data_IF_499695285450
#
_entry.id   IF_499695285450
#
_cell.length_a   1.000
_cell.length_b   1.000
_cell.length_c   1.000
_cell.angle_alpha   90.00
_cell.angle_beta   90.00
_cell.angle_gamma   90.00
#
_symmetry.space_group_name_H-M   'P 1'
#
loop_
_entity.id
_entity.type
_entity.pdbx_description
1 polymer ?
#
# COMPACT_ATOMS: atom_id res chain seq x y z
N UNK A 1 -7.65 -28.44 -0.93
CA UNK A 1 -7.16 -28.32 0.40
C UNK A 1 -6.37 -26.92 0.86
N UNK A 2 -7.10 -25.80 1.10
CA UNK A 2 -6.49 -24.96 1.63
C UNK A 2 -5.39 -25.36 2.74
N UNK A 3 -3.34 -25.01 1.79
CA UNK A 3 -2.67 -25.25 2.93
C UNK A 3 -3.00 -23.98 4.31
N UNK A 4 -2.99 -24.35 5.37
CA UNK A 4 -3.23 -23.93 6.68
C UNK A 4 -2.04 -22.99 6.82
N UNK A 5 -2.72 -21.22 6.76
CA UNK A 5 -2.03 -20.12 7.50
C UNK A 5 -1.08 -20.36 8.52
N UNK A 6 -0.12 -20.44 8.20
CA UNK A 6 0.82 -20.77 9.38
C UNK A 6 0.80 -19.05 10.15
N UNK A 7 -0.33 -18.77 11.18
CA UNK A 7 -0.50 -17.59 11.72
C UNK A 7 0.87 -17.61 12.50
N UNK A 8 1.40 -18.69 13.37
CA UNK A 8 2.51 -18.14 14.45
C UNK A 8 3.43 -17.39 13.81
N UNK A 9 4.02 -18.21 12.24
CA UNK A 9 5.13 -17.56 11.42
C UNK A 9 5.13 -15.90 11.05
N UNK A 10 3.75 -16.00 10.67
CA UNK A 10 3.14 -14.41 10.35
C UNK A 10 3.82 -13.62 11.98
N UNK A 11 2.75 -13.92 12.78
CA UNK A 11 2.74 -12.81 14.07
C UNK A 11 4.89 -12.69 14.49
N UNK A 12 5.33 -13.96 14.35
CA UNK A 12 6.61 -13.75 14.67
C UNK A 12 7.13 -12.50 13.47
N UNK A 13 6.90 -13.05 12.34
CA UNK A 13 7.51 -11.83 11.23
C UNK A 13 6.92 -10.22 11.59
N UNK A 14 5.67 -10.47 11.96
CA UNK A 14 5.51 -8.86 12.31
C UNK A 14 5.67 -8.46 13.84
N UNK A 15 6.45 -9.08 14.80
CA UNK A 15 7.04 -9.24 15.86
C UNK A 15 5.98 -8.50 16.94
N UNK A 16 4.42 -9.53 16.83
CA UNK A 16 3.18 -9.60 17.54
C UNK A 16 3.13 -10.65 18.06
N UNK A 17 2.81 -11.24 19.44
CA UNK A 17 2.72 -12.20 20.45
C UNK A 17 1.48 -12.60 20.32
N UNK A 18 1.00 -14.00 20.05
CA UNK A 18 -0.34 -14.67 20.70
C UNK A 18 -0.97 -13.87 21.58
N UNK A 19 -0.19 -13.38 23.16
CA UNK A 19 -0.93 -13.33 23.71
C UNK A 19 -1.55 -11.66 23.74
N UNK A 20 -0.59 -10.77 22.74
CA UNK A 20 -0.78 -9.48 22.69
C UNK A 20 -2.24 -9.38 21.94
N UNK A 21 -2.48 -9.98 20.93
CA UNK A 21 -3.02 -10.35 19.70
C UNK A 21 -4.55 -10.69 20.45
N UNK A 22 -4.17 -11.76 21.43
CA UNK A 22 -5.56 -12.77 22.43
C UNK A 22 -5.92 -11.25 23.71
N UNK A 23 -5.08 -9.76 23.87
CA UNK A 23 -5.21 -9.23 24.71
C UNK A 23 -6.31 -8.10 24.26
N UNK A 24 -6.78 -8.03 23.07
CA UNK A 24 -7.93 -7.51 22.30
C UNK A 24 -9.24 -8.16 22.31
N UNK A 25 -10.35 -7.66 22.60
CA UNK A 25 -11.72 -8.61 21.86
C UNK A 25 -11.24 -9.32 20.09
N UNK A 26 -11.81 -10.50 19.69
CA UNK A 26 -12.11 -10.88 18.89
C UNK A 26 -12.45 -10.20 17.79
N UNK A 27 -12.20 -9.65 16.84
CA UNK A 27 -12.85 -8.99 15.72
C UNK A 27 -13.11 -7.54 16.01
N UNK A 28 -12.30 -7.23 16.40
CA UNK A 28 -12.70 -5.79 17.33
C UNK A 28 -11.66 -4.78 16.60
N UNK A 29 -12.08 -3.67 16.46
CA UNK A 29 -10.84 -2.09 15.88
C UNK A 29 -9.98 -2.32 16.18
N UNK A 30 -9.86 -3.18 17.96
CA UNK A 30 -8.34 -2.84 18.57
C UNK A 30 -7.80 -3.65 18.15
N UNK A 31 -8.31 -5.06 17.82
CA UNK A 31 -7.45 -6.26 17.23
C UNK A 31 -6.83 -5.90 15.68
N UNK A 32 -7.52 -5.58 14.95
CA UNK A 32 -7.26 -5.06 13.46
C UNK A 32 -6.44 -3.82 13.24
N UNK A 33 -6.53 -2.98 14.22
CA UNK A 33 -5.48 -1.81 14.38
C UNK A 33 -4.19 -2.63 14.87
N UNK A 34 -3.76 -3.32 15.84
CA UNK A 34 -3.21 -3.96 16.36
C UNK A 34 -2.13 -4.69 14.93
N UNK A 35 -2.92 -5.44 14.38
CA UNK A 35 -2.34 -6.12 13.27
C UNK A 35 -1.83 -5.35 12.03
N UNK A 36 -2.16 -4.56 11.22
CA UNK A 36 -2.23 -3.02 11.24
C UNK A 36 -0.72 -2.69 11.07
N UNK A 37 -0.46 -2.07 12.74
CA UNK A 37 0.30 -1.29 13.05
C UNK A 37 1.68 -2.37 13.35
N UNK A 38 1.32 -3.34 13.37
CA UNK A 38 2.35 -4.51 13.51
C UNK A 38 3.51 -4.34 12.32
N UNK A 39 2.23 -4.90 11.10
CA UNK A 39 2.34 -5.57 9.85
C UNK A 39 3.47 -3.96 8.77
N UNK A 40 2.92 -2.84 9.06
CA UNK A 40 3.26 -1.80 8.56
C UNK A 40 4.87 -1.78 9.39
N UNK A 41 4.84 -1.37 10.47
CA UNK A 41 6.04 -1.31 10.58
C UNK A 41 7.52 -2.62 10.22
N UNK A 42 7.02 -3.71 10.31
CA UNK A 42 7.77 -5.02 10.44
C UNK A 42 8.39 -4.96 8.95
N UNK A 43 7.18 -4.94 7.86
CA UNK A 43 7.52 -5.67 6.66
C UNK A 43 7.97 -4.13 5.82
N UNK A 44 9.19 -3.78 5.42
CA UNK A 44 9.42 -2.77 4.14
C UNK A 44 8.23 -3.13 2.88
N UNK A 45 7.76 -1.81 2.54
CA UNK A 45 7.45 -1.40 1.00
C UNK A 45 8.75 -1.96 0.09
N UNK A 46 8.86 -2.61 -0.67
CA UNK A 46 10.05 -2.59 -2.14
C UNK A 46 9.55 -3.74 -3.49
N UNK A 47 10.65 -3.07 -4.46
CA UNK A 47 10.00 -3.58 -5.77
C UNK A 47 11.61 -4.09 -6.06
N UNK A 48 12.05 -4.55 -5.43
CA UNK A 48 13.85 -4.78 -5.77
C UNK A 48 13.91 -6.05 -7.23
N UNK A 49 13.32 -6.85 -6.89
CA UNK A 49 12.91 -7.80 -7.92
C UNK A 49 12.42 -7.35 -9.32
N UNK A 50 11.63 -6.36 -9.06
CA UNK A 50 10.98 -5.80 -10.77
C UNK A 50 11.64 -4.59 -10.75
N UNK A 51 12.75 -4.14 -10.68
CA UNK A 51 13.68 -3.36 -11.09
C UNK A 51 14.92 -4.07 -11.24
N UNK A 52 15.33 -5.27 -10.76
CA UNK A 52 16.35 -5.93 -11.16
C UNK A 52 17.54 -5.73 -10.13
N UNK A 53 17.49 -4.68 -9.19
CA UNK A 53 18.14 -4.84 -7.84
C UNK A 53 18.70 -6.03 -7.41
N UNK A 54 17.49 -7.00 -6.74
CA UNK A 54 17.92 -7.93 -6.83
C UNK A 54 17.00 -8.96 -7.80
N UNK A 55 17.40 -10.34 -7.81
CA UNK A 55 17.27 -11.46 -8.52
C UNK A 55 16.06 -11.75 -8.90
N UNK A 56 15.36 -11.82 -9.68
CA UNK A 56 14.07 -12.87 -9.32
C UNK A 56 13.67 -14.27 -8.86
N UNK A 57 13.85 -14.19 -8.12
CA UNK A 57 13.50 -15.32 -7.28
C UNK A 57 12.71 -16.45 -7.33
N UNK A 58 12.80 -17.89 -8.21
CA UNK A 58 12.06 -18.79 -8.36
C UNK A 58 11.28 -19.12 -7.21
N UNK A 59 11.64 -19.12 -5.76
CA UNK A 59 11.02 -19.49 -4.63
C UNK A 59 9.56 -18.28 -4.50
N UNK A 60 10.54 -17.19 -4.68
CA UNK A 60 9.44 -15.58 -4.88
C UNK A 60 8.17 -15.37 -6.13
N UNK A 61 8.71 -15.99 -7.71
CA UNK A 61 7.76 -15.87 -8.43
C UNK A 61 7.77 -16.89 -9.11
N UNK A 62 6.59 -17.23 -10.37
CA UNK A 62 6.38 -18.18 -11.23
C UNK A 62 7.40 -17.98 -12.83
N UNK A 63 8.98 -17.72 -12.49
CA UNK A 63 9.81 -17.62 -13.33
C UNK A 63 9.09 -18.38 -15.13
N UNK A 64 8.63 -19.53 -14.96
CA UNK A 64 8.36 -20.42 -16.28
C UNK A 64 7.82 -19.15 -17.21
N UNK A 65 6.54 -18.40 -16.68
CA UNK A 65 5.55 -17.54 -17.37
C UNK A 65 5.93 -16.17 -17.48
N UNK A 66 7.16 -15.65 -16.82
CA UNK A 66 7.65 -14.29 -16.86
C UNK A 66 7.52 -13.88 -15.38
N UNK A 67 6.48 -13.88 -14.84
CA UNK A 67 6.18 -13.27 -13.64
C UNK A 67 7.88 -13.22 -12.70
N UNK A 68 7.65 -11.61 -12.65
CA UNK A 68 8.94 -11.13 -11.56
C UNK A 68 7.93 -10.89 -10.06
N UNK A 69 6.98 -10.50 -9.67
CA UNK A 69 6.34 -10.69 -8.65
C UNK A 69 5.14 -11.23 -8.37
N UNK A 70 4.78 -12.24 -7.51
CA UNK A 70 3.85 -12.90 -7.39
C UNK A 70 2.53 -12.41 -6.58
N UNK A 71 1.70 -13.46 -7.56
CA UNK A 71 0.64 -12.74 -6.50
C UNK A 71 -0.19 -14.26 -6.14
N UNK A 72 0.56 -15.10 -6.16
CA UNK A 72 0.19 -16.31 -5.36
C UNK A 72 0.62 -16.92 -4.22
N UNK A 73 -0.43 -16.82 -3.20
CA UNK A 73 0.03 -17.07 -1.40
C UNK A 73 1.22 -17.41 -0.82
N UNK A 74 1.37 -18.60 -1.25
CA UNK A 74 2.33 -19.26 -1.09
C UNK A 74 3.84 -18.90 -0.99
N UNK A 75 4.06 -18.16 -2.20
CA UNK A 75 4.96 -17.84 -2.96
C UNK A 75 5.23 -16.17 -1.97
N UNK A 76 4.27 -15.41 -1.87
CA UNK A 76 3.81 -13.83 -1.11
C UNK A 76 4.33 -14.52 0.09
N UNK A 77 4.35 -15.25 1.21
CA UNK A 77 4.59 -15.99 2.40
C UNK A 77 5.78 -16.74 2.50
N UNK A 78 6.18 -17.02 1.64
CA UNK A 78 7.33 -17.76 1.30
C UNK A 78 8.68 -16.36 1.80
N UNK A 79 8.21 -15.23 0.58
CA UNK A 79 9.14 -14.35 0.63
C UNK A 79 8.92 -13.61 1.63
N UNK A 80 7.64 -12.41 2.22
CA UNK A 80 7.85 -11.55 3.16
C UNK A 80 7.61 -12.24 4.47
N UNK A 81 7.56 -13.47 4.62
CA UNK A 81 7.18 -14.01 5.89
C UNK A 81 9.08 -14.76 6.47
N UNK A 82 8.80 -16.07 5.54
CA UNK A 82 9.63 -17.14 5.96
C UNK A 82 11.75 -16.25 5.44
N UNK A 83 11.29 -15.64 4.53
CA UNK A 83 12.55 -15.11 3.72
C UNK A 83 12.92 -13.09 4.52
N UNK A 84 11.99 -13.15 4.84
CA UNK A 84 11.89 -11.51 5.44
C UNK A 84 12.06 -10.86 4.78
N UNK A 85 11.84 -11.11 3.47
CA UNK A 85 12.26 -9.72 2.26
C UNK A 85 10.71 -8.93 2.62
N UNK A 86 10.64 -7.77 1.79
CA UNK A 86 8.99 -6.90 1.32
C UNK A 86 8.70 -7.33 0.59
N UNK A 87 7.69 -6.45 0.32
CA UNK A 87 6.89 -6.68 -1.10
C UNK A 87 6.58 -5.14 -1.48
N UNK A 88 5.59 -5.01 -2.72
CA UNK A 88 4.63 -3.51 -2.95
C UNK A 88 3.06 -4.28 -2.48
N UNK A 89 2.21 -3.23 -2.86
CA UNK A 89 0.85 -3.20 -2.27
C UNK A 89 0.33 -4.86 -2.44
N UNK A 90 0.22 -5.11 -3.97
CA UNK A 90 0.10 -6.39 -4.24
C UNK A 90 0.42 -7.48 -3.35
N UNK A 91 1.55 -7.75 -3.00
CA UNK A 91 2.07 -8.62 -1.89
C UNK A 91 1.79 -8.33 -0.61
N UNK A 92 1.68 -6.97 0.01
CA UNK A 92 2.10 -6.76 1.56
C UNK A 92 0.15 -6.74 2.10
N UNK A 93 -0.81 -6.73 1.29
CA UNK A 93 -2.26 -6.15 1.17
C UNK A 93 -3.04 -7.95 1.18
N UNK A 94 -2.05 -8.45 0.21
CA UNK A 94 -2.85 -9.83 0.17
C UNK A 94 -2.30 -10.64 1.05
N UNK A 95 -0.88 -10.55 1.91
CA UNK A 95 -0.67 -11.38 2.96
C UNK A 95 -1.21 -11.44 4.06
N UNK A 96 -1.41 -9.03 4.20
CA UNK A 96 -2.47 -9.23 5.79
C UNK A 96 -3.81 -9.68 5.16
N UNK A 97 -4.61 -10.11 4.11
CA UNK A 97 -5.97 -10.36 3.73
C UNK A 97 -5.84 -11.62 4.07
N UNK A 98 -4.85 -12.69 4.04
CA UNK A 98 -4.66 -14.04 4.33
C UNK A 98 -4.63 -14.55 5.69
N UNK A 99 -3.52 -13.27 6.49
CA UNK A 99 -3.73 -13.33 7.70
C UNK A 99 -5.20 -13.17 8.57
N UNK A 100 -5.65 -11.79 7.97
CA UNK A 100 -7.20 -11.72 8.76
C UNK A 100 -7.99 -12.67 8.33
N UNK A 101 -8.12 -13.34 6.95
CA UNK A 101 -9.17 -14.30 6.47
C UNK A 101 -8.66 -15.86 7.74
N UNK A 102 -8.10 -15.91 7.98
CA UNK A 102 -7.70 -17.13 8.73
C UNK A 102 -7.69 -16.57 10.32
N UNK A 103 -7.94 -15.16 10.84
CA UNK A 103 -8.44 -15.19 11.82
C UNK A 103 -9.59 -15.39 11.83
N UNK A 104 -10.52 -15.12 10.75
CA UNK A 104 -12.17 -15.02 10.53
C UNK A 104 -12.65 -13.43 10.12
N UNK A 105 -11.89 -12.77 10.03
CA UNK A 105 -12.61 -11.45 9.38
C UNK A 105 -12.82 -11.62 8.64
N UNK A 106 -14.37 -11.02 7.93
CA UNK A 106 -14.40 -10.28 6.57
C UNK A 106 -13.74 -9.73 5.55
N UNK A 107 -13.58 -9.81 5.01
CA UNK A 107 -12.33 -9.21 4.25
C UNK A 107 -12.60 -9.27 2.36
N UNK A 108 -12.61 -8.22 2.04
CA UNK A 108 -12.63 -7.34 0.73
C UNK A 108 -11.41 -7.06 0.14
N UNK A 109 -11.40 -7.45 -0.98
CA UNK A 109 -10.32 -6.73 -1.89
C UNK A 109 -10.78 -6.04 -3.05
N UNK A 110 -9.96 -4.61 -3.11
CA UNK A 110 -10.09 -3.90 -4.19
C UNK A 110 -9.09 -3.19 -4.52
N UNK A 111 -9.09 -2.59 -5.38
CA UNK A 111 -8.26 -1.25 -6.01
C UNK A 111 -8.23 -0.12 -6.47
N UNK A 112 -7.46 0.69 -5.99
CA UNK A 112 -7.33 2.33 -6.45
C UNK A 112 -6.63 2.36 -7.15
N UNK A 113 -6.67 4.02 -7.61
CA UNK A 113 -6.02 4.86 -8.29
C UNK A 113 -5.11 5.90 -7.72
N UNK A 114 -3.97 5.28 -7.79
CA UNK A 114 -2.75 5.77 -6.97
C UNK A 114 -3.21 8.20 -6.93
N UNK A 115 -2.89 8.87 -6.90
CA UNK A 115 -2.74 10.32 -7.59
C UNK A 115 -1.60 11.00 -7.46
N UNK A 116 -1.45 11.81 -8.23
CA UNK A 116 -0.43 11.93 -8.43
C UNK A 116 -0.57 13.61 -8.67
N UNK A 117 0.37 14.74 -8.86
CA UNK A 117 -0.03 15.90 -9.65
C UNK A 117 -0.29 16.03 -10.74
N UNK A 118 -1.15 16.50 -11.14
CA UNK A 118 -1.32 16.74 -12.57
C UNK A 118 -0.12 17.64 -13.25
N UNK A 119 0.09 17.54 -14.74
CA UNK A 119 1.36 18.27 -15.30
C UNK A 119 0.40 19.54 -15.78
N UNK A 120 -1.18 19.46 -16.49
CA UNK A 120 -1.48 20.52 -16.74
C UNK A 120 -2.64 20.44 -15.13
N UNK A 121 -2.73 21.99 -15.22
CA UNK A 121 -3.00 22.38 -13.87
C UNK A 121 -4.13 22.91 -14.42
N UNK A 122 -4.90 22.88 -15.66
CA UNK A 122 -5.65 23.81 -16.47
C UNK A 122 -7.38 22.68 -16.23
N UNK A 123 -6.77 21.61 -16.14
CA UNK A 123 -7.72 20.43 -16.26
C UNK A 123 -7.84 19.80 -14.84
N UNK A 124 -6.96 20.31 -13.81
CA UNK A 124 -7.66 19.70 -12.51
C UNK A 124 -5.73 19.64 -11.89
N UNK A 125 -5.98 19.76 -10.49
CA UNK A 125 -4.94 19.71 -9.95
C UNK A 125 -4.13 18.01 -9.80
N UNK A 126 -4.73 17.02 -9.51
CA UNK A 126 -4.72 16.14 -9.48
C UNK A 126 -4.67 14.53 -10.42
N UNK A 127 -4.23 14.13 -10.74
CA UNK A 127 -4.53 12.73 -11.70
C UNK A 127 -4.66 11.37 -10.96
N UNK A 128 -5.97 10.56 -11.20
CA UNK A 128 -5.62 9.73 -10.80
C UNK A 128 -5.35 8.36 -11.91
N UNK A 129 -3.90 7.89 -11.60
CA UNK A 129 -3.15 6.87 -12.13
C UNK A 129 -4.21 5.73 -12.65
N UNK A 130 -3.10 4.51 -13.29
CA UNK A 130 -4.56 3.52 -13.36
C UNK A 130 -4.80 2.82 -12.20
N UNK A 131 -5.92 1.42 -12.42
CA UNK A 131 -6.11 1.03 -11.08
C UNK A 131 -5.39 0.02 -10.99
N UNK A 132 -3.97 0.50 -9.78
CA UNK A 132 -2.29 -0.03 -9.66
C UNK A 132 -2.27 -0.38 -8.08
N UNK A 133 -3.40 -0.45 -7.20
CA UNK A 133 -2.97 -0.13 -5.59
C UNK A 133 -3.86 -1.13 -5.12
N UNK A 134 -3.36 -2.26 -4.91
CA UNK A 134 -4.46 -3.42 -4.13
C UNK A 134 -4.62 -2.58 -2.60
N UNK A 135 -6.24 -2.77 -2.46
CA UNK A 135 -6.27 -2.05 -1.02
C UNK A 135 -7.30 -3.18 -0.11
N UNK A 136 -7.45 -3.49 0.73
CA UNK A 136 -8.55 -3.58 1.89
C UNK A 136 -9.77 -3.52 2.21
N UNK A 137 -10.77 -3.80 2.58
CA UNK A 137 -11.80 -3.70 3.18
C UNK A 137 -12.73 -4.04 4.13
N UNK A 138 -12.20 -4.10 5.24
CA UNK A 138 -12.66 -5.17 6.11
C UNK A 138 -13.71 -4.87 6.91
N UNK A 139 -14.63 -6.05 7.58
CA UNK A 139 -15.68 -5.47 8.15
C UNK A 139 -15.92 -6.24 9.38
N UNK A 140 -16.36 -5.54 10.76
CA UNK A 140 -16.08 -6.07 11.81
C UNK A 140 -17.16 -5.58 12.19
N UNK A 141 -17.91 -5.55 13.46
CA UNK A 141 -18.76 -5.47 14.60
C UNK A 141 -20.05 -4.42 13.58
N UNK A 142 -20.93 -5.43 13.93
CA UNK A 142 -22.87 -4.46 12.98
C UNK A 142 -22.22 -3.93 12.02
N UNK A 143 -21.72 -4.56 10.74
CA UNK A 143 -21.34 -4.39 9.28
C UNK A 143 -20.38 -3.06 8.89
N UNK A 144 -19.93 -2.82 10.46
CA UNK A 144 -18.90 -1.29 9.95
C UNK A 144 -17.60 -1.98 9.30
N UNK A 145 -17.72 -0.74 8.04
CA UNK A 145 -16.38 -1.42 7.11
C UNK A 145 -15.16 -0.40 7.33
N UNK A 146 -13.74 -1.02 7.11
CA UNK A 146 -12.72 0.07 7.43
C UNK A 146 -11.28 -0.48 6.14
N UNK A 147 -11.39 0.90 5.77
CA UNK A 147 -9.59 0.35 4.98
C UNK A 147 -8.78 -0.01 5.71
N UNK A 148 -8.19 -0.79 5.37
CA UNK A 148 -7.12 -1.36 5.35
C UNK A 148 -5.82 -1.10 4.61
N UNK A 149 -4.84 -0.32 5.08
CA UNK A 149 -3.57 -0.37 3.66
C UNK A 149 -2.28 -0.46 4.30
N UNK A 150 -1.90 -1.81 3.91
CA UNK A 150 -0.25 -1.76 4.81
C UNK A 150 0.77 -1.71 3.13
N UNK A 151 0.27 -1.47 2.25
CA UNK A 151 1.20 -1.68 0.68
C UNK A 151 1.31 -0.34 0.21
N UNK A 152 0.88 0.75 0.85
CA UNK A 152 1.07 1.93 -0.39
C UNK A 152 2.95 2.31 -0.02
N UNK A 153 3.65 2.29 1.20
CA UNK A 153 5.04 2.81 1.42
C UNK A 153 4.03 4.09 1.70
N UNK A 154 5.77 4.63 2.84
CA UNK A 154 6.00 6.11 3.18
C UNK A 154 4.35 6.93 4.02
N UNK A 155 3.94 7.92 3.34
CA UNK A 155 3.09 9.06 3.63
C UNK A 155 1.41 8.22 3.38
N UNK A 156 1.33 6.72 2.27
CA UNK A 156 0.04 7.05 1.88
C UNK A 156 -0.09 5.45 3.07
N UNK A 157 0.14 5.30 3.65
CA UNK A 157 0.14 3.84 4.57
C UNK A 157 -0.84 4.46 6.30
N UNK A 158 -2.20 4.28 6.54
CA UNK A 158 -2.58 4.69 7.54
C UNK A 158 -2.32 4.19 8.48
N UNK A 159 -1.55 4.71 9.58
CA UNK A 159 -1.65 3.85 10.72
C UNK A 159 -2.10 2.98 11.12
N UNK A 160 -3.93 3.31 11.47
CA UNK A 160 -4.41 2.41 12.13
C UNK A 160 -5.48 2.82 10.59
N UNK A 161 -6.66 1.37 10.56
CA UNK A 161 -7.37 0.98 9.98
C UNK A 161 -8.70 2.81 10.12
N UNK A 162 -8.95 2.99 8.38
CA UNK A 162 -10.06 4.23 8.97
C UNK A 162 -11.67 3.55 8.63
N UNK A 163 -12.29 3.82 9.07
CA UNK A 163 -14.12 3.92 9.36
C UNK A 163 -14.15 4.31 7.30
N UNK A 164 -14.60 3.52 6.42
CA UNK A 164 -15.85 3.77 5.54
C UNK A 164 -17.12 4.51 5.57
N UNK A 165 -17.47 5.72 5.33
CA UNK A 165 -18.84 6.02 5.89
C UNK A 165 -19.39 6.71 4.64
N UNK A 166 -20.39 7.00 4.64
CA UNK A 166 -21.41 8.08 3.52
C UNK A 166 -20.38 9.01 3.66
N UNK A 167 -20.12 9.47 5.26
CA UNK A 167 -19.55 10.78 5.33
C UNK A 167 -17.57 10.91 5.38
N UNK A 168 -17.00 12.25 5.40
CA UNK A 168 -15.50 11.58 5.81
C UNK A 168 -15.34 11.24 7.35
N UNK A 169 -14.48 10.33 7.12
CA UNK A 169 -13.77 10.06 8.70
C UNK A 169 -12.22 10.17 8.37
N UNK A 170 -11.67 11.01 9.76
CA UNK A 170 -10.47 11.44 10.25
C UNK A 170 -9.99 11.17 10.97
N UNK A 171 -8.89 10.80 11.00
CA UNK A 171 -7.91 10.17 11.93
C UNK A 171 -6.41 10.95 11.85
N UNK A 172 -6.26 11.36 13.33
CA UNK A 172 -4.84 12.04 13.31
C UNK A 172 -4.20 11.70 14.82
N UNK A 173 -3.01 11.36 14.53
CA UNK A 173 -1.62 10.72 15.00
C UNK A 173 -1.33 11.87 16.01
N UNK A 174 -0.56 11.58 17.00
CA UNK A 174 -0.23 12.27 17.81
C UNK A 174 1.15 13.54 17.84
N UNK A 175 1.62 12.95 16.65
CA UNK A 175 2.71 13.92 15.75
C UNK A 175 2.01 15.25 14.94
N UNK A 176 0.72 15.02 14.53
CA UNK A 176 0.06 15.79 14.02
C UNK A 176 -0.62 15.11 12.55
N UNK A 177 0.02 14.18 11.91
CA UNK A 177 0.19 13.82 10.40
C UNK A 177 -1.47 13.45 11.22
N UNK A 178 -2.44 13.54 9.76
CA UNK A 178 -3.80 12.97 9.46
C UNK A 178 -4.27 12.83 8.20
N UNK A 179 -4.78 11.42 8.75
CA UNK A 179 -5.65 10.82 7.29
C UNK A 179 -7.18 11.10 7.08
N UNK A 180 -7.60 11.17 5.97
CA UNK A 180 -8.81 10.88 6.26
C UNK A 180 -9.39 10.25 4.72
N UNK A 181 -10.40 9.49 4.86
CA UNK A 181 -11.22 9.13 4.04
C UNK A 181 -12.62 9.25 3.61
N UNK A 182 -12.67 10.17 2.87
CA UNK A 182 -13.76 11.40 2.65
C UNK A 182 -14.41 10.74 0.71
N UNK A 183 -15.37 11.61 0.53
CA UNK A 183 -16.19 11.25 -0.96
C UNK A 183 -15.08 12.27 -1.75
N UNK A 184 -14.98 11.70 -3.09
CA UNK A 184 -13.81 11.94 -4.27
C UNK A 184 -14.76 12.27 -5.34
N UNK A 185 -14.75 13.52 -5.99
CA UNK A 185 -15.18 14.23 -7.39
C UNK A 185 -13.95 13.52 -8.14
N UNK A 186 -14.56 12.70 -8.65
CA UNK A 186 -13.68 11.98 -10.23
C UNK A 186 -14.54 12.57 -11.31
N UNK A 187 -13.71 13.55 -12.31
CA UNK A 187 -14.51 13.88 -13.62
C UNK A 187 -13.04 13.12 -14.65
N UNK A 188 -14.08 12.36 -15.60
CA UNK A 188 -13.27 12.02 -16.47
C UNK A 188 -13.01 13.18 -17.67
N UNK A 189 -11.95 13.03 -18.27
CA UNK A 189 -11.89 14.55 -19.42
C UNK A 189 -11.17 12.80 -20.50
N UNK A 190 -12.09 13.03 -21.77
CA UNK A 190 -11.90 12.92 -22.71
C UNK A 190 -10.80 13.39 -23.93
N UNK A 191 -10.00 12.86 -24.28
CA UNK A 191 -9.25 13.21 -25.45
C UNK A 191 -9.77 12.88 -26.66
N UNK A 192 -10.01 14.03 -27.54
CA UNK A 192 -10.97 13.55 -29.16
C UNK A 192 -10.11 13.11 -29.80
N UNK A 193 -8.74 13.09 -30.00
CA UNK A 193 -7.79 12.40 -30.49
C UNK A 193 -7.24 11.17 -30.30
N UNK A 194 -7.87 10.47 -29.37
CA UNK A 194 -7.58 9.22 -28.59
C UNK A 194 -9.00 8.73 -28.12
N UNK A 195 -9.24 7.51 -28.10
CA UNK A 195 -10.16 6.27 -27.74
C UNK A 195 -10.10 7.11 -26.30
N UNK A 196 -9.06 7.30 -25.08
CA UNK A 196 -9.05 7.20 -24.16
C UNK A 196 -9.23 8.66 -23.37
N UNK A 197 -9.41 8.82 -21.91
CA UNK A 197 -9.63 10.27 -20.95
C UNK A 197 -8.28 9.97 -19.78
N UNK A 198 -8.52 11.13 -19.22
CA UNK A 198 -7.38 11.03 -17.93
C UNK A 198 -8.75 11.26 -16.89
N UNK A 199 -8.48 11.17 -15.48
CA UNK A 199 -9.55 10.99 -14.60
C UNK A 199 -8.47 11.75 -13.78
N UNK A 200 -9.19 13.31 -12.89
CA UNK A 200 -8.97 14.43 -12.73
C UNK A 200 -9.61 14.22 -11.22
N UNK A 201 -9.08 14.21 -10.17
CA UNK A 201 -9.84 14.40 -8.46
C UNK A 201 -9.55 15.59 -8.32
N UNK A 202 -11.02 16.23 -7.43
CA UNK A 202 -10.98 17.26 -6.47
C UNK A 202 -11.76 16.37 -5.64
N UNK A 203 -11.11 16.22 -4.31
CA UNK A 203 -11.46 16.11 -3.16
C UNK A 203 -12.14 17.28 -2.30
N UNK A 204 -12.63 18.80 -2.90
CA UNK A 204 -13.50 19.57 -1.79
C UNK A 204 -14.38 19.62 -2.83
N UNK A 205 -14.97 19.21 -3.42
CA UNK A 205 -16.25 19.15 -4.09
C UNK A 205 -17.06 17.82 -3.96
N UNK A 206 -18.54 18.46 -4.32
CA UNK A 206 -19.36 16.76 -3.76
C UNK A 206 -19.05 16.57 -5.42
N UNK A 207 -19.36 14.70 -5.24
CA UNK A 207 -18.83 13.78 -6.71
C UNK A 207 -20.45 14.25 -7.26
N UNK A 208 -19.84 13.77 -8.83
CA UNK A 208 -21.41 13.88 -9.72
C UNK A 208 -21.85 12.55 -9.37
N UNK A 209 -22.99 12.03 -10.53
CA UNK A 209 -23.57 11.13 -10.59
C UNK A 209 -22.58 9.67 -10.74
N UNK A 210 -21.35 10.18 -11.73
CA UNK A 210 -20.44 9.17 -12.03
C UNK A 210 -19.48 8.52 -11.05
N UNK A 211 -18.87 9.28 -9.69
CA UNK A 211 -18.45 9.15 -8.68
C UNK A 211 -19.18 9.28 -7.30
N UNK A 212 -20.44 9.12 -7.27
CA UNK A 212 -21.24 9.28 -6.01
C UNK A 212 -20.78 7.88 -5.05
N UNK A 213 -20.34 7.35 -4.98
CA UNK A 213 -19.67 6.19 -4.03
C UNK A 213 -18.59 5.93 -4.11
N UNK A 214 -17.31 6.29 -5.00
CA UNK A 214 -15.67 6.81 -4.90
C UNK A 214 -15.37 7.58 -3.39
N UNK A 215 -14.33 7.62 -3.31
CA UNK A 215 -13.84 7.37 -1.87
C UNK A 215 -12.13 7.96 -2.43
N UNK A 216 -11.93 9.09 -1.42
CA UNK A 216 -10.40 9.43 -1.62
C UNK A 216 -9.87 9.26 0.09
N UNK A 217 -8.49 8.60 -0.41
CA UNK A 217 -7.71 8.71 1.14
C UNK A 217 -6.86 9.99 0.64
N UNK A 218 -6.97 10.80 1.54
CA UNK A 218 -5.95 12.15 1.98
C UNK A 218 -5.47 12.17 3.15
N UNK A 219 -4.01 12.35 2.82
CA UNK A 219 -2.87 12.53 3.71
C UNK A 219 -2.97 14.18 4.34
N UNK A 220 -2.46 14.57 5.49
CA UNK A 220 -1.90 15.68 5.62
C UNK A 220 -0.77 15.77 6.51
N UNK A 221 0.16 16.05 6.41
CA UNK A 221 1.77 16.20 7.17
C UNK A 221 1.25 16.50 8.35
N UNK A 222 0.70 17.86 8.90
CA UNK A 222 0.20 18.26 10.02
C UNK A 222 -0.95 19.34 9.32
N UNK A 223 -1.33 20.21 10.94
CA UNK A 223 -2.93 21.21 10.44
C UNK A 223 -2.38 22.44 9.93
N UNK A 224 -1.61 22.80 9.50
CA UNK A 224 -0.78 24.07 8.73
C UNK A 224 -0.61 23.54 7.11
N UNK A 225 -0.71 22.56 7.07
CA UNK A 225 0.22 21.81 5.72
C UNK A 225 -1.17 21.17 4.83
N UNK A 226 -0.78 21.32 3.66
CA UNK A 226 -1.90 20.90 2.56
C UNK A 226 -2.22 20.12 2.62
N UNK A 227 -3.61 19.24 2.19
CA UNK A 227 -3.92 18.37 2.43
C UNK A 227 -3.79 17.23 0.76
N UNK A 228 -3.36 16.62 0.90
CA UNK A 228 -2.49 15.36 -0.02
C UNK A 228 -3.59 14.58 -0.34
N UNK A 229 -4.10 14.38 -1.76
CA UNK A 229 -5.10 12.77 -2.25
C UNK A 229 -4.08 11.77 -2.21
N UNK A 230 -4.11 10.83 -1.75
CA UNK A 230 -3.27 9.55 -1.93
C UNK A 230 -3.77 9.06 -3.21
N UNK A 231 -5.04 7.98 -2.73
CA UNK A 231 -5.23 7.90 -3.85
C UNK A 231 -7.04 7.59 -3.87
N UNK A 232 -7.57 6.80 -5.09
CA UNK A 232 -9.42 7.29 -4.92
C UNK A 232 -9.53 5.44 -4.79
N UNK A 233 -10.47 4.83 -4.74
CA UNK A 233 -10.88 3.40 -4.95
C UNK A 233 -12.74 3.52 -4.99
N UNK A 234 -13.32 2.63 -5.25
CA UNK A 234 -14.71 2.41 -4.62
C UNK A 234 -15.01 1.23 -3.71
N UNK A 235 -15.69 1.27 -2.95
CA UNK A 235 -16.28 -0.08 -1.58
C UNK A 235 -16.89 -0.75 -2.65
N UNK A 236 -17.76 -0.64 -3.43
CA UNK A 236 -18.71 -1.34 -4.83
C UNK A 236 -17.77 -2.04 -5.26
N UNK A 237 -16.50 -2.03 -5.79
CA UNK A 237 -16.07 -2.28 -6.78
C UNK A 237 -15.89 -3.80 -6.19
N UNK A 238 -16.19 -5.03 -7.82
CA UNK A 238 -15.86 -6.03 -7.11
C UNK A 238 -14.67 -6.65 -8.22
N UNK A 239 -13.94 -7.19 -7.53
CA UNK A 239 -12.34 -7.29 -8.70
C UNK A 239 -12.19 -8.78 -8.65
N UNK A 240 -11.82 -9.75 -9.73
CA UNK A 240 -11.04 -10.97 -10.07
C UNK A 240 -9.64 -11.22 -9.59
N UNK A 241 -9.26 -12.40 -9.73
CA UNK A 241 -7.78 -12.11 -9.46
C UNK A 241 -7.11 -11.95 -10.74
N UNK A 242 -7.63 -11.85 -11.74
CA UNK A 242 -7.10 -11.67 -13.02
C UNK A 242 -6.95 -10.13 -13.04
N UNK A 243 -7.79 -9.24 -12.57
CA UNK A 243 -8.02 -7.98 -12.48
C UNK A 243 -6.15 -7.31 -11.85
N UNK A 244 -5.80 -8.28 -10.62
CA UNK A 244 -4.73 -7.87 -10.11
C UNK A 244 -3.49 -8.39 -11.20
N UNK A 245 -3.61 -9.41 -11.18
CA UNK A 245 -2.78 -9.92 -12.19
C UNK A 245 -2.22 -9.13 -13.18
N UNK A 246 -3.11 -8.58 -14.17
CA UNK A 246 -3.38 -7.01 -15.02
C UNK A 246 -2.14 -6.26 -14.60
N UNK A 247 -3.30 -5.57 -13.27
CA UNK A 247 -2.37 -4.16 -12.96
C UNK A 247 -0.69 -4.88 -12.41
N UNK A 248 -0.52 -5.98 -11.51
CA UNK A 248 0.94 -6.41 -11.29
C UNK A 248 1.65 -6.39 -12.52
N UNK A 249 1.13 -7.27 -13.42
CA UNK A 249 1.90 -7.40 -14.97
C UNK A 249 1.88 -6.44 -15.29
N UNK A 250 1.24 -5.13 -15.34
CA UNK A 250 1.31 -3.99 -15.81
C UNK A 250 2.64 -3.42 -15.11
N UNK A 251 2.53 -3.21 -13.51
CA UNK A 251 3.00 -2.55 -12.72
C UNK A 251 4.66 -3.09 -12.61
N UNK A 252 4.74 -4.65 -12.98
CA UNK A 252 6.34 -4.88 -12.91
C UNK A 252 7.38 -5.24 -14.22
N UNK A 253 6.39 -4.75 -15.62
CA UNK A 253 7.01 -5.00 -16.70
C UNK A 253 7.11 -3.94 -17.64
N UNK A 254 5.99 -3.19 -17.74
CA UNK A 254 5.81 -1.68 -18.10
C UNK A 254 7.26 -0.55 -17.99
N UNK A 255 8.09 -0.70 -19.32
CA UNK A 255 9.14 0.20 -19.28
C UNK A 255 9.18 1.44 -18.72
N UNK A 256 7.87 2.34 -18.86
CA UNK A 256 7.70 3.08 -18.32
C UNK A 256 7.07 3.04 -16.89
N UNK A 257 6.58 2.18 -16.40
CA UNK A 257 6.36 2.03 -14.79
C UNK A 257 7.75 2.18 -14.08
N UNK A 258 7.39 3.40 -12.80
CA UNK A 258 8.54 4.00 -12.44
C UNK A 258 9.09 2.45 -11.45
N UNK A 259 8.47 1.61 -11.41
CA UNK A 259 8.40 0.39 -10.40
C UNK A 259 9.99 -0.60 -11.40
N UNK A 260 9.65 -0.33 -12.44
CA UNK A 260 10.53 -1.50 -13.18
C UNK A 260 12.13 -0.48 -13.67
N UNK A 261 11.82 0.85 -13.36
CA UNK A 261 13.20 1.83 -13.90
C UNK A 261 13.53 2.19 -12.25
N UNK A 262 13.35 2.12 -11.34
CA UNK A 262 14.47 2.71 -10.07
C UNK A 262 13.90 1.66 -9.30
N UNK A 263 14.90 1.36 -7.93
CA UNK A 263 14.68 1.01 -6.98
C UNK A 263 14.03 1.60 -5.99
N UNK A 264 12.81 0.81 -5.18
CA UNK A 264 11.84 2.21 -4.05
C UNK A 264 11.84 1.29 -2.58
N UNK A 265 12.47 1.38 -1.97
CA UNK A 265 12.04 0.83 -0.77
C UNK A 265 12.01 1.66 0.53
N UNK A 266 10.62 1.20 1.18
CA UNK A 266 10.11 2.52 2.34
C UNK A 266 9.72 1.63 3.52
N UNK A 267 10.22 1.91 4.62
CA UNK A 267 9.90 1.22 6.01
C UNK A 267 9.79 2.08 6.86
N UNK A 268 8.36 2.17 7.46
CA UNK A 268 7.62 2.91 8.63
C UNK A 268 8.78 2.58 9.83
N UNK A 269 8.93 4.18 10.49
CA UNK A 269 9.66 3.97 11.77
C UNK A 269 7.81 4.43 12.90
N UNK A 270 8.58 3.98 14.29
CA UNK A 270 7.55 4.47 15.58
C UNK A 270 7.53 6.08 15.13
N UNK A 271 8.10 6.89 14.60
CA UNK A 271 8.00 8.38 14.34
C UNK A 271 7.89 8.71 12.94
N UNK A 272 7.94 7.93 12.05
CA UNK A 272 7.93 8.63 11.08
C UNK A 272 8.33 7.37 9.63
N UNK A 273 9.33 7.51 8.91
CA UNK A 273 10.13 6.43 8.10
C UNK A 273 11.06 6.85 7.56
N UNK A 274 11.91 5.58 7.08
CA UNK A 274 12.68 5.80 5.59
C UNK A 274 12.18 5.55 4.15
N UNK A 275 12.95 6.38 3.55
CA UNK A 275 12.68 5.87 2.10
C UNK A 275 14.01 6.15 1.22
N UNK A 276 14.27 4.71 0.02
CA UNK A 276 15.01 4.65 -0.72
C UNK A 276 14.26 5.12 -2.03
N UNK A 277 14.52 5.81 -3.06
CA UNK A 277 14.20 6.11 -4.97
C UNK A 277 15.41 6.40 -5.18
N UNK A 278 15.34 5.52 -6.70
CA UNK A 278 16.59 5.53 -7.05
C UNK A 278 18.18 5.73 -6.09
N UNK A 279 18.44 6.53 -6.34
CA UNK A 279 19.81 6.70 -5.09
C UNK A 279 19.68 7.90 -4.21
N UNK A 280 18.59 8.28 -4.05
CA UNK A 280 18.11 9.15 -2.81
C UNK A 280 17.48 8.46 -1.78
N UNK A 281 18.43 8.65 -0.21
CA UNK A 281 17.58 8.70 1.00
C UNK A 281 17.39 9.58 1.23
N UNK A 282 15.86 9.13 2.43
CA UNK A 282 15.60 10.40 3.03
C UNK A 282 14.99 9.71 4.05
N UNK A 283 15.08 10.36 5.37
CA UNK A 283 14.28 10.01 6.59
C UNK A 283 13.78 10.94 7.15
N UNK A 284 12.12 10.62 7.55
CA UNK A 284 11.30 11.36 8.13
C UNK A 284 11.16 10.85 9.14
N UNK A 285 10.89 12.20 10.39
CA UNK A 285 10.64 11.75 11.46
C UNK A 285 9.87 12.92 12.11
N UNK A 286 9.05 12.54 12.61
CA UNK A 286 7.35 13.62 13.09
C UNK A 286 7.28 14.83 11.74
N UNK A 287 7.04 13.75 10.70
CA UNK A 287 6.41 14.70 9.03
C UNK A 287 7.38 15.43 8.66
N UNK A 288 8.52 15.41 9.80
CA UNK A 288 9.64 16.20 8.61
C UNK A 288 10.81 15.41 8.59
N UNK A 289 11.35 16.11 7.41
CA UNK A 289 12.48 15.30 7.20
C UNK A 289 14.03 16.16 7.49
N UNK A 290 14.32 14.85 8.15
CA UNK A 290 15.61 14.42 9.17
C UNK A 290 16.94 14.43 8.53
N UNK A 291 16.74 13.63 7.48
CA UNK A 291 18.28 13.50 6.54
C UNK A 291 17.87 12.67 5.53
N UNK A 292 19.49 13.41 4.62
CA UNK A 292 18.77 13.31 2.96
C UNK A 292 20.19 12.69 2.54
N UNK A 293 20.36 11.71 1.94
CA UNK A 293 21.43 11.28 0.85
C UNK A 293 21.36 10.65 0.17
N UNK A 294 22.57 11.60 -1.32
CA UNK A 294 22.71 10.77 -1.89
C UNK A 294 23.68 9.14 -1.89
N UNK A 295 22.87 8.10 -2.56
CA UNK A 295 24.34 6.74 -2.08
C UNK A 295 24.42 6.15 -3.59
N UNK A 296 25.71 6.11 -3.07
CA UNK A 296 26.89 5.15 -4.25
C UNK A 296 25.71 3.80 -4.40
N UNK A 297 26.10 3.56 -5.83
CA UNK A 297 25.53 2.02 -6.20
C UNK A 297 26.57 1.08 -5.43
N UNK A 298 27.87 1.40 -5.27
CA UNK A 298 28.42 0.34 -4.30
C UNK A 298 27.81 0.01 -2.76
N UNK A 299 27.32 1.17 -2.09
CA UNK A 299 26.64 1.17 -0.90
C UNK A 299 25.37 0.66 -0.77
N UNK A 300 24.57 0.57 -1.70
CA UNK A 300 23.03 0.30 -2.14
C UNK A 300 23.07 -1.39 -1.59
N UNK A 301 23.18 -2.33 -1.20
CA UNK A 301 23.24 -3.51 -0.92
C UNK A 301 23.23 -3.26 0.97
N UNK A 302 24.47 -2.57 0.99
CA UNK A 302 24.85 -2.35 2.63
C UNK A 302 23.32 -1.50 3.12
N UNK A 303 23.08 -0.49 2.57
CA UNK A 303 22.01 0.50 3.04
C UNK A 303 20.60 -0.38 2.79
N UNK A 304 20.46 -1.03 1.97
CA UNK A 304 19.10 -2.26 2.12
C UNK A 304 19.24 -2.86 2.95
N UNK A 305 20.79 -3.91 3.53
CA UNK A 305 20.66 -4.61 4.51
C UNK A 305 20.49 -3.74 5.98
N UNK A 306 21.06 -3.00 6.16
CA UNK A 306 21.39 -2.12 7.51
C UNK A 306 20.04 -1.27 7.79
N UNK A 307 19.47 -0.83 7.13
CA UNK A 307 18.14 0.40 7.20
C UNK A 307 17.29 -0.41 7.32
N UNK A 308 16.74 -1.31 5.92
CA UNK A 308 15.36 -2.23 5.50
C UNK A 308 15.48 -3.97 5.93
N UNK A 309 16.34 -4.09 6.18
CA UNK A 309 16.78 -5.73 6.82
C UNK A 309 16.72 -6.40 5.44
N UNK A 310 17.12 -5.68 4.11
CA UNK A 310 16.32 -6.86 2.75
C UNK A 310 18.25 -7.13 2.29
N UNK A 311 18.07 -8.33 2.21
CA UNK A 311 19.57 -9.24 2.31
C UNK A 311 19.12 -9.69 0.60
N UNK A 312 20.16 -9.61 0.05
CA UNK A 312 19.51 -10.28 -1.25
C UNK A 312 19.86 -11.82 -1.74
N UNK A 313 18.59 -12.39 -2.14
CA UNK A 313 18.81 -13.82 -2.34
C UNK A 313 19.47 -14.24 -3.08
N UNK A 314 20.71 -15.08 -2.24
CA UNK A 314 22.05 -15.85 -2.91
C UNK A 314 21.56 -17.25 -3.82
#
# INVERSE_FOLDING_TARGET
MHAHFDLDAYLTRINLTVQELAASPTHSFAQLSLLVQHHRLAIPFENLAACRVFPVDPAHADVSIGERVSLHPARIFRKLVLDRRGGWCFEQNALLATALRALGYAVETICGRVIAPAVDSTKGKYLAKAMTHMLLLVTIDTNEQFLCDVGFGARGEPPIPIRVSPTSTKTTMASGESYEVGLANVVRHMHADTWTGDFYVDPSTAPDDFSATDRVLCYQKGPTHPVYPVYVFSPDARLAHVDYEMANWYSSTHPHNRFTQIPICTKRTVDGFVKLAGNEFKETRHGETVRTNTIDPDELLDLLKSTFGLVRST
#
